data_IF_494853981272
#
_entry.id   IF_494853981272
#
_cell.length_a   1.000
_cell.length_b   1.000
_cell.length_c   1.000
_cell.angle_alpha   90.00
_cell.angle_beta   90.00
_cell.angle_gamma   90.00
#
_symmetry.space_group_name_H-M   'P 1'
#
loop_
_entity.id
_entity.type
_entity.pdbx_description
1 polymer ?
#
# COMPACT_ATOMS: atom_id res chain seq x y z
N UNK A 1 27.35 1.02 19.37
CA UNK A 1 27.64 1.25 18.17
C UNK A 1 26.45 0.96 17.33
N UNK A 2 26.42 -0.61 17.25
CA UNK A 2 25.53 -0.85 16.61
C UNK A 2 24.02 -0.58 16.91
N UNK A 3 23.84 -0.83 18.40
CA UNK A 3 22.22 -0.21 19.09
C UNK A 3 22.24 1.63 18.28
N UNK A 4 23.22 2.13 17.80
CA UNK A 4 22.98 3.64 17.45
C UNK A 4 22.24 3.81 15.98
N UNK A 5 22.94 2.87 15.93
CA UNK A 5 22.37 2.67 13.61
C UNK A 5 21.30 1.72 13.66
N UNK A 6 20.79 1.16 14.31
CA UNK A 6 19.56 0.35 14.58
C UNK A 6 18.87 1.03 14.99
N UNK A 7 18.87 2.18 15.89
CA UNK A 7 17.97 3.03 16.43
C UNK A 7 17.60 4.28 14.97
N UNK A 8 18.90 4.84 14.72
CA UNK A 8 18.63 5.67 13.57
C UNK A 8 17.69 5.26 12.25
N UNK A 9 17.96 4.12 11.69
CA UNK A 9 17.04 3.31 11.01
C UNK A 9 15.80 2.73 11.47
N UNK A 10 15.56 2.48 12.56
CA UNK A 10 13.96 2.81 13.05
C UNK A 10 13.30 4.08 13.01
N UNK A 11 13.91 4.72 13.55
CA UNK A 11 13.71 5.89 14.48
C UNK A 11 13.57 6.94 12.68
N UNK A 12 14.72 7.19 11.86
CA UNK A 12 14.61 7.73 10.71
C UNK A 12 13.97 7.14 9.83
N UNK A 13 14.17 6.01 9.23
CA UNK A 13 13.61 5.18 7.91
C UNK A 13 11.92 4.72 8.23
N UNK A 14 11.45 3.89 9.42
CA UNK A 14 10.21 3.49 9.93
C UNK A 14 9.22 4.80 10.50
N UNK A 15 9.66 5.40 11.37
CA UNK A 15 8.62 6.31 11.99
C UNK A 15 9.31 7.80 11.48
N UNK A 16 10.16 8.06 10.77
CA UNK A 16 10.40 9.17 10.18
C UNK A 16 10.48 10.40 10.85
N UNK A 17 11.28 10.08 12.02
CA UNK A 17 11.51 11.21 12.87
C UNK A 17 11.33 12.71 12.93
N UNK A 18 12.35 13.11 11.94
CA UNK A 18 12.41 14.29 11.17
C UNK A 18 11.25 14.78 10.32
N UNK A 19 10.56 14.43 10.26
CA UNK A 19 9.15 14.77 9.30
C UNK A 19 8.54 14.91 10.04
N UNK A 20 7.91 14.49 11.53
CA UNK A 20 7.61 14.52 12.66
C UNK A 20 7.85 16.00 13.18
N UNK A 21 8.97 16.21 13.56
CA UNK A 21 9.48 17.41 13.86
C UNK A 21 9.51 18.76 12.97
N UNK A 22 9.13 18.56 11.84
CA UNK A 22 9.22 19.86 10.74
C UNK A 22 7.24 20.30 10.79
N UNK A 23 6.30 18.86 10.35
CA UNK A 23 5.05 18.81 10.49
C UNK A 23 3.92 17.59 10.67
N UNK A 24 3.37 17.97 11.96
CA UNK A 24 2.60 16.40 12.30
C UNK A 24 1.92 16.19 11.70
N UNK A 25 1.32 17.17 10.51
CA UNK A 25 0.05 16.84 9.48
C UNK A 25 0.75 16.10 8.20
N UNK A 26 2.12 16.61 7.76
CA UNK A 26 2.77 15.93 6.53
C UNK A 26 3.32 14.58 7.21
N UNK A 27 3.79 14.56 8.82
CA UNK A 27 3.95 13.46 9.04
C UNK A 27 3.03 12.15 9.40
N UNK A 28 1.67 12.65 9.61
CA UNK A 28 0.76 11.77 9.34
C UNK A 28 0.13 11.25 8.16
N UNK A 29 0.26 12.48 7.04
CA UNK A 29 -0.14 11.76 5.37
C UNK A 29 1.05 10.48 5.14
N UNK A 30 2.31 10.90 5.45
CA UNK A 30 3.08 10.28 5.00
C UNK A 30 3.21 8.99 5.59
N UNK A 31 3.31 8.69 6.74
CA UNK A 31 3.07 7.44 7.84
C UNK A 31 1.72 6.29 7.12
N UNK A 32 0.84 7.61 6.85
CA UNK A 32 -0.47 6.24 6.86
C UNK A 32 -0.56 5.75 4.73
N UNK A 33 -0.14 6.60 4.45
CA UNK A 33 0.82 6.55 3.19
C UNK A 33 1.45 5.45 2.37
N UNK A 34 2.64 5.73 3.33
CA UNK A 34 4.32 4.57 3.48
C UNK A 34 3.29 3.49 3.47
N UNK A 35 3.03 3.43 5.17
CA UNK A 35 2.63 2.05 5.91
C UNK A 35 1.31 1.38 5.25
N UNK A 36 0.97 2.12 4.65
CA UNK A 36 -0.87 1.75 3.81
C UNK A 36 -0.38 0.78 2.57
N UNK A 37 0.61 2.08 1.58
CA UNK A 37 1.26 1.06 0.97
C UNK A 37 1.82 -0.04 0.60
N UNK A 38 2.88 -0.19 1.78
CA UNK A 38 3.95 -1.14 1.94
C UNK A 38 3.26 -2.12 2.55
N UNK A 39 1.93 -2.02 3.71
CA UNK A 39 1.60 -3.56 3.94
C UNK A 39 0.75 -3.99 2.84
N UNK A 40 0.09 -3.04 2.13
CA UNK A 40 -0.55 -3.55 0.45
C UNK A 40 -0.45 -4.37 -0.18
N UNK A 41 1.31 -4.00 -0.84
CA UNK A 41 2.44 -4.55 -1.75
C UNK A 41 2.78 -5.28 -1.07
N UNK A 42 2.74 -5.81 0.38
CA UNK A 42 3.39 -6.91 0.86
C UNK A 42 2.54 -7.83 0.51
N UNK A 43 1.26 -7.82 1.25
CA UNK A 43 0.01 -8.28 1.27
C UNK A 43 -0.25 -9.14 -0.46
N UNK A 44 -0.58 -8.03 -1.11
CA UNK A 44 -0.80 -8.58 -2.21
C UNK A 44 -0.15 -9.48 -3.05
N UNK A 45 1.38 -9.43 -2.93
CA UNK A 45 2.31 -10.11 -3.63
C UNK A 45 2.26 -11.59 -3.09
N UNK A 46 2.12 -11.42 -1.41
CA UNK A 46 1.89 -12.77 -1.06
C UNK A 46 0.92 -13.66 -1.33
N UNK A 47 -0.13 -12.64 -1.48
CA UNK A 47 -1.42 -13.18 -1.90
C UNK A 47 -1.45 -13.53 -3.48
N UNK A 48 -0.69 -13.16 -4.23
CA UNK A 48 -0.38 -12.98 -5.65
C UNK A 48 0.24 -14.63 -5.66
N UNK A 49 1.49 -14.61 -5.17
CA UNK A 49 2.27 -15.82 -4.82
C UNK A 49 1.63 -17.26 -4.72
N UNK A 50 0.65 -17.00 -3.46
CA UNK A 50 -0.45 -18.01 -2.73
C UNK A 50 -1.25 -18.57 -4.25
N UNK A 51 -2.14 -17.51 -4.78
CA UNK A 51 -2.90 -18.32 -5.47
C UNK A 51 -2.24 -18.86 -7.39
N UNK A 52 -0.73 -18.30 -7.25
CA UNK A 52 -0.32 -19.04 -8.21
C UNK A 52 0.31 -20.25 -7.91
N UNK A 53 0.59 -20.37 -6.69
CA UNK A 53 1.17 -21.61 -6.22
C UNK A 53 -0.17 -23.17 -5.47
N UNK A 54 -1.34 -22.55 -6.21
CA UNK A 54 -2.95 -23.08 -5.59
C UNK A 54 -3.42 -24.13 -7.08
N UNK A 55 -2.63 -25.25 -6.65
CA UNK A 55 -3.20 -26.33 -7.91
C UNK A 55 -4.59 -26.37 -8.10
N UNK A 56 -5.21 -25.90 -9.37
CA UNK A 56 -6.39 -25.72 -9.91
C UNK A 56 -7.15 -24.64 -9.41
N UNK A 57 -6.34 -23.74 -9.02
CA UNK A 57 -6.95 -22.56 -8.76
C UNK A 57 -8.04 -22.08 -7.15
N UNK A 58 -8.31 -23.66 -6.63
CA UNK A 58 -9.01 -23.85 -5.53
C UNK A 58 -8.04 -24.28 -3.98
N UNK A 59 -8.62 -23.43 -3.15
CA UNK A 59 -7.99 -23.18 -1.75
C UNK A 59 -8.47 -24.25 -1.08
N UNK A 60 -7.95 -25.75 -1.42
CA UNK A 60 -8.50 -27.14 -0.89
C UNK A 60 -7.97 -27.21 0.72
N UNK A 61 -8.78 -27.62 2.08
CA UNK A 61 -8.75 -27.83 3.22
C UNK A 61 -7.22 -28.67 3.12
N UNK A 62 -6.59 -29.16 2.56
CA UNK A 62 -5.86 -29.82 2.33
C UNK A 62 -4.03 -28.84 2.16
N UNK A 63 -4.48 -27.84 1.67
CA UNK A 63 -3.41 -26.69 1.21
C UNK A 63 -2.33 -26.70 2.80
N UNK A 64 -1.19 -26.48 1.95
CA UNK A 64 0.39 -25.61 2.68
C UNK A 64 -0.68 -24.69 3.56
N UNK A 65 0.17 -24.23 4.84
CA UNK A 65 -0.42 -22.84 5.65
C UNK A 65 -0.65 -21.99 4.80
N UNK A 66 0.78 -21.65 4.03
CA UNK A 66 1.18 -20.30 3.16
C UNK A 66 -0.23 -20.17 2.18
N UNK A 67 -0.93 -21.16 1.31
CA UNK A 67 -2.01 -21.02 0.47
C UNK A 67 -3.37 -20.63 1.45
N UNK A 68 -3.69 -21.45 2.21
CA UNK A 68 -4.78 -21.50 3.50
C UNK A 68 -4.69 -19.67 3.85
N UNK A 69 -3.54 -19.16 4.22
CA UNK A 69 -3.44 -17.61 4.78
C UNK A 69 -3.85 -16.47 3.67
N UNK A 70 -2.87 -16.98 2.74
CA UNK A 70 -2.61 -15.85 1.75
C UNK A 70 -3.41 -15.68 0.69
N UNK A 71 -3.88 -17.51 0.03
CA UNK A 71 -4.04 -17.90 -1.09
C UNK A 71 -6.09 -17.64 -1.38
N UNK A 72 -6.52 -16.85 -0.23
CA UNK A 72 -8.06 -16.53 -0.52
C UNK A 72 -8.40 -15.13 0.71
N UNK A 73 -9.09 -14.23 0.23
CA UNK A 73 -9.58 -13.45 0.77
C UNK A 73 -10.64 -13.44 1.76
N UNK A 74 -11.33 -14.95 2.08
CA UNK A 74 -11.94 -15.61 3.14
C UNK A 74 -11.18 -15.47 4.29
N UNK A 75 -9.73 -15.45 4.69
CA UNK A 75 -9.08 -15.49 5.51
C UNK A 75 -8.76 -14.34 6.22
N UNK A 76 -9.16 -14.48 7.85
CA UNK A 76 -9.34 -13.17 8.25
C UNK A 76 -8.44 -12.32 8.68
N UNK A 77 -7.34 -12.52 8.53
CA UNK A 77 -5.95 -12.30 8.72
C UNK A 77 -5.77 -11.34 7.16
N UNK A 78 -5.75 -12.03 6.41
CA UNK A 78 -5.23 -11.35 4.97
C UNK A 78 -6.53 -10.49 4.37
N UNK A 79 -7.83 -10.62 4.94
CA UNK A 79 -8.99 -9.85 4.39
C UNK A 79 -8.41 -8.17 5.25
N UNK A 80 -8.24 -8.40 6.42
CA UNK A 80 -7.95 -7.57 7.21
C UNK A 80 -7.11 -6.48 7.17
N UNK A 81 -5.98 -7.34 7.13
CA UNK A 81 -4.81 -6.50 6.42
C UNK A 81 -4.84 -5.99 5.33
N UNK A 82 -5.24 -6.41 4.19
CA UNK A 82 -5.33 -6.18 3.09
C UNK A 82 -6.49 -4.66 2.81
N UNK A 83 -7.61 -4.80 3.87
CA UNK A 83 -8.46 -3.49 3.96
C UNK A 83 -7.86 -2.17 4.28
N UNK A 84 -7.74 -2.78 5.92
CA UNK A 84 -6.67 -1.29 7.05
C UNK A 84 -5.81 -0.67 5.93
N UNK A 85 -5.09 -1.37 5.11
CA UNK A 85 -3.94 -0.73 4.74
C UNK A 85 -4.40 0.12 3.39
N UNK A 86 -5.53 -0.34 2.69
CA UNK A 86 -6.37 0.60 1.84
C UNK A 86 -7.18 1.67 2.12
N UNK A 87 -7.69 1.63 3.47
CA UNK A 87 -8.16 2.52 4.37
C UNK A 87 -6.86 3.56 4.90
N UNK A 88 -5.82 3.01 5.12
CA UNK A 88 -4.83 3.86 5.25
C UNK A 88 -3.95 4.86 4.20
N UNK A 89 -4.47 4.10 3.33
CA UNK A 89 -3.75 4.99 2.21
C UNK A 89 -4.72 5.97 1.56
N UNK A 90 -6.41 5.54 2.08
CA UNK A 90 -7.17 6.66 1.13
C UNK A 90 -7.43 7.62 2.23
N UNK A 91 -7.06 7.20 3.45
CA UNK A 91 -7.05 8.20 4.63
C UNK A 91 -6.01 9.14 4.63
N UNK A 92 -4.59 8.62 4.17
CA UNK A 92 -3.29 9.57 3.89
C UNK A 92 -3.72 10.74 2.72
N UNK A 93 -4.35 9.89 1.83
CA UNK A 93 -5.01 10.75 0.40
C UNK A 93 -5.76 12.02 0.48
N UNK A 94 -6.82 11.57 1.62
CA UNK A 94 -8.03 12.59 1.86
C UNK A 94 -7.62 13.74 2.60
N UNK A 95 -6.32 13.80 3.53
CA UNK A 95 -6.23 14.04 4.80
C UNK A 95 -5.09 15.34 3.54
N UNK A 96 -4.39 14.65 2.61
CA UNK A 96 -3.56 15.36 1.87
C UNK A 96 -4.27 16.09 0.59
N UNK A 97 -5.58 15.58 0.54
CA UNK A 97 -6.54 16.97 -0.68
C UNK A 97 -7.15 17.94 0.69
N UNK A 98 -7.72 17.79 1.78
CA UNK A 98 -7.80 18.43 2.79
C UNK A 98 -6.95 19.64 3.07
N UNK A 99 -5.54 19.17 3.37
CA UNK A 99 -4.25 19.88 3.01
C UNK A 99 -4.56 21.21 1.95
N UNK A 100 -4.09 20.26 1.28
CA UNK A 100 -4.25 21.43 -0.28
C UNK A 100 -5.25 22.41 -0.34
N UNK A 101 -6.49 21.80 0.01
CA UNK A 101 -8.15 22.80 0.03
C UNK A 101 -8.03 23.62 0.75
N UNK A 102 -7.77 23.52 2.16
CA UNK A 102 -7.80 24.38 3.54
C UNK A 102 -6.37 25.35 3.56
N UNK A 103 -5.29 24.71 3.61
CA UNK A 103 -3.87 25.46 3.75
C UNK A 103 -3.57 26.24 2.23
N UNK A 104 -3.98 26.22 1.13
CA UNK A 104 -3.49 26.91 -0.15
C UNK A 104 -3.02 28.04 0.11
N UNK A 105 -3.24 28.96 0.52
CA UNK A 105 -2.97 30.52 0.98
C UNK A 105 -1.06 30.12 1.53
N UNK A 106 -0.34 29.47 1.69
CA UNK A 106 0.77 29.22 1.75
C UNK A 106 2.03 28.44 0.91
N UNK A 107 1.61 27.96 -0.08
CA UNK A 107 1.79 26.90 -0.56
C UNK A 107 2.73 27.50 -1.88
N UNK A 108 3.57 27.95 -2.05
CA UNK A 108 4.31 27.84 -3.51
C UNK A 108 4.17 26.81 -4.08
N UNK A 109 3.57 26.55 -5.25
CA UNK A 109 3.46 25.48 -6.55
C UNK A 109 4.43 24.32 -6.20
N UNK A 110 3.83 23.06 -5.54
CA UNK A 110 4.12 22.25 -5.61
C UNK A 110 3.94 21.89 -7.20
N UNK A 111 4.62 21.22 -8.29
CA UNK A 111 4.83 20.71 -9.39
C UNK A 111 3.90 19.84 -9.50
N UNK A 112 3.09 19.53 -10.51
CA UNK A 112 1.73 18.78 -10.87
C UNK A 112 2.15 17.67 -10.70
N UNK A 113 3.51 17.14 -10.88
CA UNK A 113 4.50 15.91 -11.17
C UNK A 113 4.49 14.90 -9.83
N UNK A 114 4.16 16.04 -9.06
CA UNK A 114 4.43 15.58 -7.13
C UNK A 114 2.96 15.26 -6.83
N UNK A 115 1.84 15.09 -7.62
CA UNK A 115 0.64 14.95 -7.64
C UNK A 115 0.21 13.52 -8.17
N UNK A 116 0.56 13.40 -8.86
CA UNK A 116 0.19 12.40 -10.23
C UNK A 116 0.02 11.24 -9.24
N UNK A 117 1.36 10.73 -8.45
CA UNK A 117 1.41 9.31 -8.07
C UNK A 117 0.37 8.88 -6.90
N UNK A 118 0.11 10.16 -5.88
CA UNK A 118 -0.83 9.67 -4.89
C UNK A 118 -2.22 9.50 -5.80
N UNK A 119 -2.70 10.38 -6.71
CA UNK A 119 -3.71 9.87 -7.24
C UNK A 119 -3.78 8.64 -8.03
N UNK A 120 -2.82 8.29 -8.79
CA UNK A 120 -3.34 7.02 -8.96
C UNK A 120 -3.29 5.66 -8.03
N UNK A 121 -2.60 5.60 -7.02
CA UNK A 121 -2.36 4.79 -5.84
C UNK A 121 -4.13 5.13 -5.60
N UNK A 122 -4.03 5.88 -4.90
CA UNK A 122 -5.71 6.08 -4.72
C UNK A 122 -6.82 5.53 -5.85
N UNK A 123 -6.42 5.63 -7.00
CA UNK A 123 -7.55 4.73 -8.23
C UNK A 123 -7.19 3.11 -7.75
N UNK A 124 -6.16 2.69 -7.83
CA UNK A 124 -5.70 1.39 -7.56
C UNK A 124 -6.40 0.96 -6.37
N UNK A 125 -6.58 1.36 -5.29
CA UNK A 125 -6.87 1.31 -4.11
C UNK A 125 -8.96 0.95 -4.34
N UNK A 126 -9.17 2.16 -4.89
CA UNK A 126 -10.65 2.25 -4.93
C UNK A 126 -11.54 0.93 -6.27
N UNK A 127 -10.21 0.83 -6.99
CA UNK A 127 -10.74 0.10 -8.03
C UNK A 127 -10.50 -1.31 -7.08
N UNK A 128 -9.76 -1.76 -5.91
CA UNK A 128 -9.28 -2.87 -5.70
C UNK A 128 -10.36 -3.33 -4.87
N UNK A 129 -11.05 -2.06 -4.24
CA UNK A 129 -12.16 -2.22 -2.94
C UNK A 129 -13.28 -2.79 -3.52
N UNK A 130 -13.96 -2.45 -4.60
CA UNK A 130 -14.90 -2.88 -6.13
C UNK A 130 -14.98 -3.90 -6.71
N UNK A 131 -13.80 -4.29 -6.73
CA UNK A 131 -12.93 -5.93 -7.54
C UNK A 131 -13.44 -6.63 -5.90
N UNK A 132 -13.01 -6.46 -4.46
CA UNK A 132 -13.47 -7.02 -3.43
C UNK A 132 -14.62 -7.10 -3.15
N UNK A 133 -15.45 -6.03 -3.29
CA UNK A 133 -16.57 -6.25 -2.68
C UNK A 133 -17.80 -6.89 -3.66
N UNK A 134 -17.57 -7.36 -4.85
CA UNK A 134 -18.19 -7.66 -5.67
C UNK A 134 -17.73 -9.50 -5.67
N UNK A 135 -16.40 -9.49 -5.61
CA UNK A 135 -16.09 -11.17 -5.01
C UNK A 135 -17.00 -11.38 -3.46
N UNK A 136 -16.49 -10.64 -2.53
CA UNK A 136 -17.45 -10.91 -1.30
C UNK A 136 -18.68 -11.29 -1.46
N UNK A 137 -19.62 -10.64 -2.43
CA UNK A 137 -21.03 -10.22 -2.51
C UNK A 137 -21.78 -11.82 -3.11
N UNK A 138 -20.76 -12.12 -3.77
CA UNK A 138 -20.77 -13.31 -5.03
C UNK A 138 -21.03 -15.13 -4.02
N UNK A 139 -19.67 -14.63 -3.59
CA UNK A 139 -18.55 -15.90 -2.80
C UNK A 139 -18.48 -16.26 -1.96
N UNK A 140 -18.68 -15.36 -0.99
CA UNK A 140 -17.85 -15.07 0.43
C UNK A 140 -18.89 -15.44 1.27
N UNK A 141 -19.62 -16.30 2.21
CA UNK A 141 -20.44 -16.32 3.27
C UNK A 141 -19.96 -14.54 4.42
N UNK A 142 -21.32 -14.31 4.76
CA UNK A 142 -21.11 -13.09 5.17
C UNK A 142 -20.43 -13.12 6.89
N UNK A 143 -20.34 -14.45 7.57
CA UNK A 143 -19.85 -14.62 8.74
C UNK A 143 -17.94 -14.36 8.58
N UNK A 144 -17.26 -14.77 7.23
CA UNK A 144 -15.97 -14.05 6.47
C UNK A 144 -16.00 -13.27 6.34
N UNK A 145 -16.84 -12.39 5.52
CA UNK A 145 -16.71 -11.54 5.14
C UNK A 145 -16.97 -10.02 5.81
N UNK A 146 -16.91 -10.40 7.80
CA UNK A 146 -16.76 -9.54 8.10
C UNK A 146 -15.26 -8.90 8.41
N UNK A 147 -14.74 -9.91 8.16
CA UNK A 147 -13.30 -9.14 8.56
C UNK A 147 -12.66 -8.26 7.05
N UNK A 148 -13.47 -8.24 6.29
CA UNK A 148 -13.25 -6.81 5.23
C UNK A 148 -13.83 -5.91 5.28
N UNK A 149 -13.93 -4.52 6.61
CA UNK A 149 -14.85 -3.98 6.69
C UNK A 149 -15.16 -3.48 5.47
N UNK A 150 -14.48 -2.84 5.16
CA UNK A 150 -14.80 -2.08 4.03
C UNK A 150 -15.35 -2.44 2.08
N UNK A 151 -14.49 -3.65 2.04
CA UNK A 151 -15.17 -4.75 1.30
C UNK A 151 -17.09 -4.66 1.43
N UNK A 152 -17.15 -5.67 3.04
CA UNK A 152 -18.10 -5.72 3.11
C UNK A 152 -18.93 -4.66 3.16
N UNK A 153 -18.64 -3.29 3.59
CA UNK A 153 -19.84 -2.52 3.66
C UNK A 153 -20.25 -1.98 2.46
N UNK A 154 -19.27 -2.29 1.19
CA UNK A 154 -19.12 -1.79 -0.25
C UNK A 154 -20.40 -2.99 -1.06
N UNK A 155 -19.77 -4.14 -0.74
CA UNK A 155 -20.38 -5.48 -1.14
C UNK A 155 -22.13 -5.44 -1.03
N UNK A 156 -22.77 -4.93 0.69
CA UNK A 156 -24.14 -4.87 1.00
C UNK A 156 -25.15 -3.87 0.25
N UNK A 157 -23.92 -2.91 -0.17
CA UNK A 157 -24.45 -1.31 -1.11
C UNK A 157 -25.11 -2.02 -2.38
N UNK A 158 -23.73 -3.05 -2.59
CA UNK A 158 -23.91 -3.14 -4.33
C UNK A 158 -25.01 -4.46 -4.82
N UNK A 159 -24.92 -5.26 -3.24
CA UNK A 159 -25.99 -6.41 -3.10
C UNK A 159 -27.48 -6.29 -3.35
N UNK A 160 -27.79 -4.36 -3.33
CA UNK A 160 -29.52 -3.89 -3.35
C UNK A 160 -29.65 -4.68 -4.17
N UNK A 161 -31.04 -5.03 -3.70
CA UNK A 161 -32.46 -6.14 -5.07
C UNK A 161 -32.42 -5.33 -5.94
N UNK A 162 -32.02 -5.37 -7.15
CA UNK A 162 -32.64 -4.99 -8.55
C UNK A 162 -31.40 -4.64 -9.47
N UNK A 163 -30.18 -4.46 -8.80
CA UNK A 163 -29.03 -4.29 -9.69
C UNK A 163 -28.05 -5.93 -9.92
N UNK A 164 -28.22 -6.04 -11.26
CA UNK A 164 -27.28 -7.36 -11.90
C UNK A 164 -26.26 -7.26 -12.03
N UNK A 165 -24.77 -7.23 -11.41
CA UNK A 165 -23.49 -7.03 -11.68
C UNK A 165 -22.70 -8.04 -12.48
N UNK A 166 -23.61 -8.69 -13.42
CA UNK A 166 -23.13 -10.37 -14.43
C UNK A 166 -21.42 -10.01 -13.99
N UNK A 167 -20.58 -9.06 -14.86
CA UNK A 167 -19.51 -8.79 -15.01
C UNK A 167 -18.88 -7.65 -14.39
N UNK A 168 -19.13 -7.36 -12.93
CA UNK A 168 -18.43 -5.92 -12.38
C UNK A 168 -17.36 -6.69 -12.03
N UNK A 169 -16.91 -7.46 -11.13
CA UNK A 169 -16.21 -8.08 -11.02
C UNK A 169 -14.42 -8.37 -11.30
N UNK A 170 -14.98 -9.19 -12.44
CA UNK A 170 -13.74 -9.43 -13.32
C UNK A 170 -13.12 -8.07 -14.23
N UNK A 171 -14.03 -6.83 -14.48
CA UNK A 171 -14.06 -5.81 -14.73
C UNK A 171 -13.10 -4.79 -13.81
N UNK A 172 -13.36 -4.70 -12.68
CA UNK A 172 -12.85 -3.93 -11.22
C UNK A 172 -11.60 -4.64 -11.53
N UNK A 173 -11.70 -6.52 -11.26
CA UNK A 173 -9.91 -6.99 -11.33
C UNK A 173 -9.57 -6.36 -12.30
N UNK A 174 -9.61 -6.38 -13.58
CA UNK A 174 -8.38 -6.13 -14.69
C UNK A 174 -8.41 -4.25 -14.81
N UNK A 175 -8.80 -3.81 -14.50
CA UNK A 175 -8.89 -2.52 -14.24
C UNK A 175 -7.74 -2.02 -13.09
N UNK A 176 -7.67 -2.79 -11.81
CA UNK A 176 -7.07 -2.86 -10.75
C UNK A 176 -5.38 -3.28 -11.03
N UNK A 177 -5.60 -4.31 -11.64
CA UNK A 177 -4.26 -4.70 -12.25
C UNK A 177 -3.86 -3.89 -13.18
N UNK A 178 -4.28 -3.46 -14.21
CA UNK A 178 -3.59 -2.23 -15.43
C UNK A 178 -3.25 -1.54 -14.53
N UNK A 179 -3.90 -1.16 -14.05
CA UNK A 179 -3.30 -0.01 -12.89
C UNK A 179 -2.07 0.05 -12.18
N UNK A 180 -2.31 -1.29 -11.51
CA UNK A 180 -1.15 -1.69 -10.91
C UNK A 180 0.07 -1.94 -11.75
N UNK A 181 0.11 -2.32 -12.81
CA UNK A 181 1.24 -2.22 -13.61
C UNK A 181 2.01 -1.58 -14.47
N UNK A 182 1.01 -0.25 -14.73
CA UNK A 182 0.89 1.07 -14.48
C UNK A 182 1.74 2.03 -13.79
N UNK A 183 1.12 1.32 -12.12
CA UNK A 183 1.86 1.97 -11.27
C UNK A 183 3.63 1.84 -10.70
N UNK A 184 3.46 0.12 -11.04
CA UNK A 184 5.08 -0.67 -11.01
C UNK A 184 6.17 0.52 -11.98
N UNK A 185 5.73 0.33 -13.55
CA UNK A 185 6.48 0.49 -14.56
C UNK A 185 6.70 2.46 -14.59
N UNK A 186 5.73 2.72 -13.81
CA UNK A 186 5.60 4.30 -13.38
C UNK A 186 6.90 4.54 -12.21
N UNK A 187 7.19 3.56 -11.14
CA UNK A 187 8.22 3.80 -10.33
C UNK A 187 9.16 4.19 -10.46
N UNK A 188 10.14 4.15 -11.76
CA UNK A 188 11.75 4.79 -11.77
C UNK A 188 11.89 5.66 -12.30
N UNK A 189 10.87 6.64 -12.92
CA UNK A 189 10.42 7.42 -13.35
C UNK A 189 9.61 8.58 -12.12
N UNK A 190 9.36 8.28 -11.20
CA UNK A 190 8.30 9.27 -10.19
C UNK A 190 9.54 9.25 -9.58
N UNK A 191 8.56 10.28 -8.23
CA UNK A 191 9.61 10.43 -6.86
C UNK A 191 9.55 9.24 -6.28
N UNK A 192 8.74 8.19 -6.48
CA UNK A 192 8.99 6.80 -5.83
C UNK A 192 10.22 6.29 -5.89
N UNK A 193 10.86 6.13 -6.86
CA UNK A 193 11.86 5.93 -6.77
C UNK A 193 13.18 5.87 -5.68
N UNK A 194 12.84 7.13 -5.00
CA UNK A 194 13.47 7.25 -3.51
C UNK A 194 13.01 6.14 -2.81
N UNK A 195 11.87 5.67 -2.89
CA UNK A 195 11.41 4.52 -1.69
C UNK A 195 12.38 3.14 -2.15
N UNK A 196 12.84 3.22 -3.16
CA UNK A 196 13.79 1.51 -4.07
C UNK A 196 14.89 2.42 -3.52
N UNK A 197 15.60 3.18 -4.15
CA UNK A 197 16.58 3.36 -4.26
C UNK A 197 17.07 4.49 -3.14
N UNK A 198 16.52 4.99 -2.12
CA UNK A 198 16.63 5.94 -1.01
C UNK A 198 17.50 5.22 -0.16
N UNK A 199 17.24 4.27 0.65
CA UNK A 199 18.37 2.82 0.97
C UNK A 199 19.61 2.67 0.53
N UNK A 200 19.73 2.27 -0.48
CA UNK A 200 20.16 2.15 -1.08
C UNK A 200 21.61 3.12 -0.93
N UNK A 201 21.16 3.93 -1.43
CA UNK A 201 21.69 5.83 -1.56
C UNK A 201 22.35 6.20 -0.39
N UNK A 202 21.79 6.06 0.77
CA UNK A 202 21.89 5.97 1.91
C UNK A 202 22.91 5.30 3.00
N UNK A 203 22.70 4.29 2.41
CA UNK A 203 24.05 3.42 2.88
C UNK A 203 25.05 2.99 1.77
N UNK A 204 25.12 3.44 0.99
CA UNK A 204 26.37 3.81 -0.20
C UNK A 204 27.32 4.79 0.48
N UNK A 205 26.32 6.33 0.59
CA UNK A 205 26.90 7.25 1.49
C UNK A 205 27.69 7.02 2.09
N UNK A 206 26.89 6.25 3.06
CA UNK A 206 27.51 5.89 4.60
C UNK A 206 28.91 5.01 4.50
N UNK A 207 29.06 4.39 4.10
CA UNK A 207 30.15 3.28 3.50
C UNK A 207 30.81 4.40 2.84
N UNK A 208 30.78 5.11 2.11
CA UNK A 208 31.78 5.98 1.36
C UNK A 208 32.58 7.12 2.40
N UNK A 209 31.84 7.63 3.34
CA UNK A 209 32.05 8.46 4.30
C UNK A 209 33.17 8.02 5.28
N UNK A 210 32.43 6.52 5.37
CA UNK A 210 33.81 6.03 6.15
C UNK A 210 34.72 5.43 6.06
N UNK A 211 34.67 5.44 4.01
CA UNK A 211 36.01 5.17 3.82
C UNK A 211 37.20 5.98 3.90
N UNK A 212 36.20 7.26 3.42
CA UNK A 212 37.13 8.94 3.26
C UNK A 212 37.69 8.95 4.92
N UNK A 213 36.96 8.95 6.02
CA UNK A 213 37.80 9.35 7.58
C UNK A 213 38.42 8.67 7.79
N UNK A 214 38.94 7.46 6.94
CA UNK A 214 39.82 6.09 7.30
C UNK A 214 41.14 6.41 6.77
N UNK A 215 40.93 7.07 5.63
CA UNK A 215 41.99 7.38 4.79
C UNK A 215 43.00 8.99 5.33
N UNK A 216 41.88 9.92 5.90
CA UNK A 216 42.60 11.08 6.47
C UNK A 216 43.24 11.09 8.18
N UNK A 217 43.15 9.58 8.91
CA UNK A 217 43.72 9.39 10.08
C UNK A 217 44.68 9.01 9.85
N UNK A 218 45.01 7.99 8.06
CA UNK A 218 46.62 7.16 8.08
C UNK A 218 47.17 8.35 7.51
N UNK A 219 47.02 9.14 7.15
CA UNK A 219 47.95 10.90 6.90
C UNK A 219 48.59 11.28 7.81
#
# INVERSE_FOLDING_TARGET
RFAGIVRSFFMDGIVHRNLFKDSILKWFIHIFMFWGLAVFTLMTILHVIAIALTPNGAVLDGAGWYIRVFGTLENSFTALLLDISKFAILGGAFIAVLRFLFLRKKIKSVELKDKSAGVIISMIVVFSFFYEAFFLAKLVPASKAVFAPGGFILSRILSYPGIKWIFAAELFFYIYIVLLFLFVSYIPYGKYSHMVFGPIVAVSNKLGSEQKNKKEIKD
#
